data_IF_999434051951
#
_entry.id   IF_999434051951
#
_cell.length_a   1.000
_cell.length_b   1.000
_cell.length_c   1.000
_cell.angle_alpha   90.00
_cell.angle_beta   90.00
_cell.angle_gamma   90.00
#
_symmetry.space_group_name_H-M   'P 1'
#
loop_
_entity.id
_entity.type
_entity.pdbx_description
1 polymer ?
#
# COMPACT_ATOMS: atom_id res chain seq x y z
N UNK A 1 -7.98 4.04 22.49
CA UNK A 1 -9.43 3.75 22.58
C UNK A 1 -9.70 3.26 21.41
N UNK A 2 -10.16 2.07 20.88
CA UNK A 2 -10.41 1.25 19.65
C UNK A 2 -10.86 2.07 19.06
N UNK A 3 -11.68 2.07 17.16
CA UNK A 3 -12.51 2.69 16.67
C UNK A 3 -13.28 1.49 16.69
N UNK A 4 -14.59 1.81 16.85
CA UNK A 4 -15.30 0.33 16.72
C UNK A 4 -15.53 -0.18 15.63
N UNK A 5 -16.19 1.30 14.42
CA UNK A 5 -15.95 1.25 13.23
C UNK A 5 -14.83 0.59 11.94
N UNK A 6 -13.67 0.66 12.76
CA UNK A 6 -12.65 -0.16 11.56
C UNK A 6 -13.02 -1.64 11.51
N UNK A 7 -13.38 -2.06 12.91
CA UNK A 7 -13.79 -3.41 12.46
C UNK A 7 -15.20 -3.74 11.91
N UNK A 8 -16.09 -2.71 11.67
CA UNK A 8 -17.24 -2.98 10.76
C UNK A 8 -16.83 -2.97 9.43
N UNK A 9 -16.06 -1.60 9.20
CA UNK A 9 -15.21 -1.82 7.78
C UNK A 9 -14.69 -2.84 7.36
N UNK A 10 -13.54 -3.05 7.96
CA UNK A 10 -12.87 -4.86 7.35
C UNK A 10 -13.80 -5.80 7.21
N UNK A 11 -14.57 -6.35 8.28
CA UNK A 11 -15.77 -7.26 8.26
C UNK A 11 -16.83 -6.86 6.72
N UNK A 12 -16.76 -5.90 5.97
CA UNK A 12 -18.15 -5.31 5.04
C UNK A 12 -16.78 -5.68 4.21
N UNK A 13 -15.89 -5.39 4.11
CA UNK A 13 -14.97 -5.10 2.92
C UNK A 13 -14.40 -6.51 2.86
N UNK A 14 -14.29 -7.82 3.74
CA UNK A 14 -13.82 -9.15 3.79
C UNK A 14 -15.48 -9.94 2.94
N UNK A 15 -16.49 -9.64 3.23
CA UNK A 15 -17.62 -9.79 2.77
C UNK A 15 -18.20 -9.54 2.03
N UNK A 16 -17.70 -8.36 1.27
CA UNK A 16 -18.01 -7.72 -0.08
C UNK A 16 -16.98 -8.40 -1.07
N UNK A 17 -15.69 -8.89 -0.90
CA UNK A 17 -14.57 -9.19 -1.51
C UNK A 17 -15.02 -11.05 -1.68
N UNK A 18 -16.10 -11.61 -0.97
CA UNK A 18 -16.12 -12.60 -1.14
C UNK A 18 -17.27 -13.29 -1.55
N UNK A 19 -18.34 -11.98 -1.71
CA UNK A 19 -19.50 -12.03 -2.38
C UNK A 19 -18.82 -12.11 -3.79
N UNK A 20 -18.28 -11.06 -4.49
CA UNK A 20 -17.51 -10.35 -5.59
C UNK A 20 -16.90 -12.33 -6.04
N UNK A 21 -15.94 -12.99 -5.33
CA UNK A 21 -15.43 -14.01 -5.67
C UNK A 21 -16.31 -15.43 -6.20
N UNK A 22 -17.46 -15.34 -5.27
CA UNK A 22 -18.67 -16.09 -5.72
C UNK A 22 -19.67 -15.96 -6.35
N UNK A 23 -19.69 -14.70 -7.10
CA UNK A 23 -21.22 -14.25 -7.90
C UNK A 23 -20.76 -13.54 -9.23
N UNK A 24 -19.29 -13.21 -9.07
CA UNK A 24 -18.91 -12.20 -10.45
C UNK A 24 -17.68 -13.42 -11.37
N UNK A 25 -18.20 -13.38 -12.98
CA UNK A 25 -17.37 -14.34 -13.81
C UNK A 25 -15.65 -14.12 -13.14
N UNK A 26 -15.26 -15.39 -13.34
CA UNK A 26 -14.23 -15.46 -13.16
C UNK A 26 -12.72 -14.31 -13.60
N UNK A 27 -12.76 -13.81 -14.80
CA UNK A 27 -12.26 -13.02 -15.30
C UNK A 27 -12.38 -11.75 -14.10
N UNK A 28 -13.55 -11.13 -13.74
CA UNK A 28 -13.67 -10.35 -12.16
C UNK A 28 -12.64 -10.14 -11.11
N UNK A 29 -11.69 -9.52 -10.88
CA UNK A 29 -10.92 -9.94 -9.95
C UNK A 29 -11.26 -8.49 -9.13
N UNK A 30 -11.04 -8.95 -7.72
CA UNK A 30 -11.01 -7.54 -6.78
C UNK A 30 -9.75 -8.00 -5.68
N UNK A 31 -9.16 -6.52 -5.11
CA UNK A 31 -8.52 -6.98 -4.41
C UNK A 31 -7.96 -5.09 -3.91
N UNK A 32 -7.76 -5.45 -2.51
CA UNK A 32 -7.88 -4.26 -1.78
C UNK A 32 -6.22 -4.01 -1.99
N UNK A 33 -6.05 -2.95 -1.36
CA UNK A 33 -4.50 -2.12 -1.42
C UNK A 33 -4.70 -1.93 0.22
N UNK A 34 -2.98 -2.67 0.73
CA UNK A 34 -3.00 -3.22 2.11
C UNK A 34 -2.86 -1.06 2.11
N UNK A 35 -1.62 -0.52 1.52
CA UNK A 35 -1.37 0.86 2.54
C UNK A 35 -1.46 1.82 1.35
N UNK A 36 -1.98 3.12 1.36
CA UNK A 36 -2.28 4.16 0.61
C UNK A 36 -1.49 5.26 1.82
N UNK A 37 -0.50 5.83 1.27
CA UNK A 37 0.04 7.03 1.74
C UNK A 37 -0.50 8.46 1.05
N UNK A 38 -1.05 9.08 1.99
CA UNK A 38 -1.24 10.52 1.29
C UNK A 38 -0.96 11.55 1.82
N UNK A 39 -1.02 12.63 1.60
CA UNK A 39 -0.64 14.20 2.54
C UNK A 39 -1.74 14.75 2.07
N UNK A 40 -1.79 15.69 3.35
CA UNK A 40 -3.27 16.95 3.58
C UNK A 40 -2.67 18.02 3.00
N UNK A 41 -2.77 18.59 1.64
CA UNK A 41 -2.94 20.07 1.39
C UNK A 41 -3.67 21.16 1.75
N UNK A 42 -3.46 21.81 2.81
CA UNK A 42 -4.23 23.32 2.85
C UNK A 42 -4.07 24.70 1.61
N UNK A 43 -5.49 24.75 1.02
CA UNK A 43 -5.21 25.20 -0.08
C UNK A 43 -5.69 26.86 -0.12
N UNK A 44 -6.73 26.80 0.70
CA UNK A 44 -7.14 28.07 1.53
C UNK A 44 -7.47 28.03 3.20
N UNK A 45 -8.04 28.82 4.07
CA UNK A 45 -8.08 28.48 4.87
C UNK A 45 -9.36 27.52 5.76
N UNK A 46 -9.41 26.40 5.85
CA UNK A 46 -10.72 25.67 6.23
C UNK A 46 -10.73 24.76 4.98
N UNK A 47 -9.83 24.62 3.90
CA UNK A 47 -10.19 24.35 2.71
C UNK A 47 -8.74 23.08 2.52
N UNK A 48 -8.83 21.53 2.09
CA UNK A 48 -8.01 20.68 2.08
C UNK A 48 -7.98 19.94 0.92
N UNK A 49 -7.12 19.74 0.33
CA UNK A 49 -6.66 18.74 -0.60
C UNK A 49 -6.18 17.25 -0.27
N UNK A 50 -6.00 16.53 -0.37
CA UNK A 50 -5.42 14.60 -0.14
C UNK A 50 -4.94 14.57 -1.44
N UNK A 51 -3.78 13.99 -1.76
CA UNK A 51 -2.84 13.83 -2.46
C UNK A 51 -1.53 12.80 -2.32
N UNK A 52 -2.14 11.15 -2.79
CA UNK A 52 -1.53 10.32 -2.80
C UNK A 52 -0.04 10.47 -2.87
N UNK A 53 0.87 9.55 -2.11
CA UNK A 53 2.33 10.15 -1.86
C UNK A 53 3.27 8.43 -2.52
N UNK A 54 1.94 7.45 -1.86
CA UNK A 54 3.16 6.22 -1.88
C UNK A 54 2.27 4.87 -1.98
N UNK A 55 1.84 3.98 -2.74
CA UNK A 55 1.18 2.70 -2.66
C UNK A 55 1.92 1.37 -2.01
N UNK A 56 1.56 1.12 -1.32
CA UNK A 56 2.28 -0.12 -0.41
C UNK A 56 1.57 -1.36 -0.36
N UNK A 57 2.18 -2.81 -0.96
CA UNK A 57 1.47 -3.58 -0.20
C UNK A 57 2.89 -4.42 0.42
N UNK A 58 2.18 -4.64 1.56
CA UNK A 58 2.90 -5.63 2.87
C UNK A 58 2.62 -7.19 3.17
N UNK A 59 4.13 -7.63 3.01
CA UNK A 59 3.81 -8.83 3.08
C UNK A 59 4.84 -9.57 4.40
N UNK A 60 5.11 -10.63 4.62
CA UNK A 60 5.87 -10.91 5.86
C UNK A 60 7.21 -11.52 4.88
N UNK A 61 8.04 -10.54 6.29
CA UNK A 61 9.66 -11.07 5.52
C UNK A 61 10.09 -12.21 5.18
N UNK A 62 10.84 -12.35 3.77
CA UNK A 62 11.29 -13.24 3.14
C UNK A 62 10.10 -14.05 2.63
N UNK A 63 8.90 -13.52 2.20
CA UNK A 63 7.74 -14.28 1.16
C UNK A 63 8.57 -14.15 0.17
N UNK A 64 8.20 -14.95 -0.86
CA UNK A 64 8.76 -15.55 -2.23
C UNK A 64 7.52 -14.27 -3.08
N UNK A 65 8.53 -13.83 -3.70
CA UNK A 65 8.52 -12.62 -4.60
C UNK A 65 8.59 -12.62 -6.29
N UNK A 66 7.79 -12.23 -6.70
CA UNK A 66 6.28 -12.70 -7.02
C UNK A 66 5.40 -13.35 -6.07
N UNK A 67 5.67 -14.81 -6.80
CA UNK A 67 4.81 -15.72 -6.22
C UNK A 67 3.15 -15.86 -6.30
N UNK A 68 2.62 -16.29 -5.45
CA UNK A 68 1.28 -16.55 -5.95
C UNK A 68 0.23 -14.50 -6.02
N UNK A 69 1.36 -13.47 -5.25
CA UNK A 69 0.60 -11.82 -5.22
C UNK A 69 1.17 -11.09 -6.21
N UNK A 70 1.73 -11.86 -7.69
CA UNK A 70 2.09 -11.29 -9.04
C UNK A 70 0.40 -10.61 -9.21
N UNK A 71 -0.29 -10.96 -10.11
CA UNK A 71 -1.55 -9.99 -10.12
C UNK A 71 -1.61 -8.82 -9.42
N UNK A 72 -2.08 -8.75 -7.88
CA UNK A 72 -2.06 -7.65 -7.12
C UNK A 72 -0.68 -6.86 -7.61
N UNK A 73 0.58 -7.31 -7.21
CA UNK A 73 1.53 -6.34 -7.24
C UNK A 73 1.57 -6.07 -8.71
N UNK A 74 1.50 -6.44 -10.00
CA UNK A 74 1.32 -5.65 -11.10
C UNK A 74 -0.04 -4.53 -11.43
N UNK A 75 -1.41 -4.99 -10.82
CA UNK A 75 -2.09 -3.99 -10.48
C UNK A 75 -1.44 -2.59 -9.48
N UNK A 76 -0.94 -2.68 -8.34
CA UNK A 76 -0.09 -1.87 -7.65
C UNK A 76 0.92 -0.82 -8.50
N UNK A 77 1.59 -1.69 -9.46
CA UNK A 77 2.50 -0.93 -10.31
C UNK A 77 1.96 -0.18 -11.03
N UNK A 78 0.53 -0.84 -11.69
CA UNK A 78 -0.17 0.17 -12.82
C UNK A 78 -0.68 1.68 -12.05
N UNK A 79 -1.10 1.18 -10.97
CA UNK A 79 -1.93 2.96 -10.02
C UNK A 79 -0.83 2.89 -9.99
N UNK A 80 0.39 3.01 -9.16
CA UNK A 80 1.21 3.93 -8.70
C UNK A 80 1.81 4.76 -10.05
N UNK A 81 2.03 4.21 -11.31
CA UNK A 81 2.42 4.46 -12.19
C UNK A 81 1.40 6.02 -12.81
N UNK A 82 -0.14 5.79 -12.90
CA UNK A 82 -1.04 6.14 -13.30
C UNK A 82 -1.57 7.78 -12.13
N UNK A 83 -0.74 7.07 -11.05
CA UNK A 83 -0.96 8.22 -10.18
C UNK A 83 0.37 9.17 -10.05
N UNK A 84 1.63 8.86 -10.19
CA UNK A 84 2.97 9.24 -10.53
C UNK A 84 3.68 9.62 -9.24
N UNK A 85 3.26 7.95 -8.63
CA UNK A 85 3.57 8.15 -6.79
C UNK A 85 4.14 6.50 -7.40
N UNK A 86 5.23 6.21 -6.26
CA UNK A 86 6.30 4.96 -6.47
C UNK A 86 4.84 4.24 -5.20
N UNK A 87 5.27 2.76 -6.08
CA UNK A 87 4.76 1.54 -5.55
C UNK A 87 5.66 0.41 -5.09
N UNK A 88 5.28 -0.13 -4.16
CA UNK A 88 6.33 -0.97 -3.45
C UNK A 88 6.13 -1.82 -2.83
N UNK A 89 6.72 -2.81 -2.29
CA UNK A 89 6.15 -3.95 -1.24
C UNK A 89 7.09 -3.95 -0.26
N UNK A 90 6.34 -3.93 0.88
CA UNK A 90 7.54 -3.85 2.66
C UNK A 90 7.22 -5.16 2.93
N UNK A 91 8.30 -5.46 2.50
CA UNK A 91 8.61 -7.10 3.72
C UNK A 91 9.09 -6.55 5.25
N UNK A 92 8.01 -7.40 5.92
CA UNK A 92 8.13 -6.75 7.89
C UNK A 92 8.13 -8.29 8.23
N UNK A 93 9.26 -8.16 9.44
CA UNK A 93 8.83 -9.10 10.58
C UNK A 93 7.69 -9.13 11.48
N UNK A 94 6.97 -9.98 11.71
CA UNK A 94 6.14 -10.20 12.97
C UNK A 94 5.83 -9.22 13.74
N UNK A 95 7.27 -9.25 14.81
CA UNK A 95 7.51 -7.90 16.17
C UNK A 95 7.79 -6.86 15.22
N UNK A 96 7.28 -6.30 13.53
CA UNK A 96 8.20 -4.95 13.02
C UNK A 96 9.47 -4.46 13.88
N UNK A 97 10.26 -5.27 14.13
CA UNK A 97 11.80 -5.32 14.29
C UNK A 97 13.09 -5.16 12.85
N UNK A 98 12.21 -5.61 11.62
CA UNK A 98 12.83 -5.28 10.22
C UNK A 98 12.05 -5.43 9.28
N UNK A 99 12.13 -3.93 8.27
CA UNK A 99 11.73 -3.75 7.55
C UNK A 99 12.46 -3.63 5.92
N UNK A 100 12.07 -4.25 5.06
CA UNK A 100 12.68 -4.29 3.42
C UNK A 100 11.82 -3.46 2.35
N UNK A 101 12.52 -2.50 2.05
CA UNK A 101 11.65 -2.23 1.25
C UNK A 101 12.17 -2.40 -0.21
N UNK A 102 11.02 -2.85 -0.85
CA UNK A 102 11.71 -3.41 -2.58
C UNK A 102 10.70 -2.18 -3.74
N UNK A 103 11.11 -2.02 -4.34
CA UNK A 103 10.54 -0.97 -5.48
C UNK A 103 9.47 -2.29 -6.64
N UNK A 104 8.52 -1.97 -7.25
CA UNK A 104 8.04 -2.18 -8.00
C UNK A 104 8.55 -1.75 -9.28
N UNK A 105 8.18 -2.16 -10.18
CA UNK A 105 7.94 -3.89 -10.50
C UNK A 105 9.27 -5.02 -10.29
N UNK A 106 10.73 -3.90 -10.76
CA UNK A 106 11.46 -5.23 -10.60
C UNK A 106 12.53 -5.53 -8.99
N UNK A 107 11.71 -4.92 -8.19
CA UNK A 107 11.83 -6.15 -6.69
C UNK A 107 12.98 -5.49 -6.23
N UNK A 108 13.69 -4.38 -6.82
CA UNK A 108 14.89 -4.04 -6.27
C UNK A 108 14.93 -3.20 -4.53
N UNK A 109 15.95 -4.00 -3.84
CA UNK A 109 15.62 -3.26 -2.80
C UNK A 109 15.94 -1.90 -2.05
N UNK A 110 15.30 -0.98 -1.86
CA UNK A 110 15.95 0.47 -1.82
C UNK A 110 15.98 1.03 -0.12
N UNK A 111 15.59 -0.20 0.73
CA UNK A 111 16.32 0.31 1.77
C UNK A 111 15.59 -1.15 2.95
N UNK A 112 16.36 -1.49 3.90
CA UNK A 112 16.29 -2.34 4.62
C UNK A 112 17.30 -2.23 6.09
N UNK A 113 16.35 -2.70 7.01
CA UNK A 113 16.58 -1.99 8.62
C UNK A 113 15.22 -2.06 9.51
N UNK A 114 15.18 -1.53 10.81
CA UNK A 114 14.39 -1.20 11.55
C UNK A 114 13.27 -0.42 10.61
N UNK A 115 12.04 -0.21 11.43
CA UNK A 115 11.36 0.56 11.13
C UNK A 115 11.01 2.11 10.92
N UNK A 116 12.19 2.25 11.21
CA UNK A 116 12.60 3.53 10.85
C UNK A 116 12.89 4.09 9.63
N UNK A 117 13.30 3.29 8.54
CA UNK A 117 13.85 2.75 7.78
C UNK A 117 12.27 3.41 6.61
N UNK A 118 11.63 3.22 7.19
CA UNK A 118 10.11 3.22 6.25
C UNK A 118 9.90 5.42 6.57
N UNK A 119 10.06 5.25 7.80
CA UNK A 119 9.75 6.96 8.13
C UNK A 119 10.28 7.82 7.17
N UNK A 120 11.99 7.26 7.09
CA UNK A 120 12.96 7.84 6.08
C UNK A 120 12.35 8.21 4.82
N UNK A 121 12.28 6.76 4.42
CA UNK A 121 12.13 6.60 3.06
C UNK A 121 10.94 7.66 2.54
N UNK A 122 9.42 7.44 3.32
CA UNK A 122 8.15 7.91 2.99
C UNK A 122 8.83 9.47 3.00
N UNK A 123 9.36 10.09 4.20
CA UNK A 123 9.78 11.75 4.30
C UNK A 123 10.10 12.01 2.99
N UNK A 124 10.83 10.89 2.55
CA UNK A 124 11.48 11.47 1.15
C UNK A 124 10.64 11.73 0.07
N UNK A 125 9.43 10.78 0.18
CA UNK A 125 8.45 10.75 -0.94
C UNK A 125 7.37 12.00 -0.59
N UNK A 126 7.21 12.21 0.68
CA UNK A 126 6.40 13.24 0.97
C UNK A 126 7.04 14.81 0.34
N UNK A 127 8.70 14.67 0.84
CA UNK A 127 9.14 16.14 -0.06
C UNK A 127 9.02 15.93 -1.28
N UNK A 128 9.08 14.99 -2.37
CA UNK A 128 8.74 15.19 -3.70
C UNK A 128 7.86 14.98 -4.15
N UNK A 129 6.60 15.01 -3.47
CA UNK A 129 5.25 15.12 -3.86
C UNK A 129 4.88 16.68 -3.97
N UNK A 130 5.97 17.46 -2.59
CA UNK A 130 5.59 18.56 -2.64
C UNK A 130 6.20 19.62 -4.05
N UNK A 131 7.29 19.27 -4.64
CA UNK A 131 7.23 19.92 -5.76
C UNK A 131 6.28 19.60 -7.07
#
# INVERSE_FOLDING_TARGET
>A
MSRPWLGRSRGLRERFLQWHRHHLPGWALAHDVDVVEFKRVEVEPGWCLYSPVALAEVVPFGAPLPGPRLPQLEVLDHLGRAAKVPAVVLEVTQDLARVRIRRLPDFRVLAEGGPEVYAVWLAEQHRRAAT
#
